data_IF_522326985591
#
_entry.id   IF_522326985591
#
_cell.length_a   1.000
_cell.length_b   1.000
_cell.length_c   1.000
_cell.angle_alpha   90.00
_cell.angle_beta   90.00
_cell.angle_gamma   90.00
#
_symmetry.space_group_name_H-M   'P 1'
#
loop_
_entity.id
_entity.type
_entity.pdbx_description
1 polymer ?
#
# COMPACT_ATOMS: atom_id res chain seq x y z
N UNK A 1 6.64 3.09 19.63
CA UNK A 1 7.14 3.22 18.81
C UNK A 1 6.35 2.83 17.67
N UNK A 2 5.67 2.71 16.76
CA UNK A 2 5.40 1.84 15.55
C UNK A 2 6.72 1.46 14.06
N UNK A 3 6.70 0.65 13.72
CA UNK A 3 7.48 0.06 13.09
C UNK A 3 7.41 1.04 11.55
N UNK A 4 8.20 1.77 10.73
CA UNK A 4 8.25 2.35 10.03
C UNK A 4 9.14 1.93 8.77
N UNK A 5 8.13 1.22 7.65
CA UNK A 5 8.99 0.53 6.92
C UNK A 5 9.41 1.60 5.90
N UNK A 6 10.86 1.15 4.97
CA UNK A 6 11.07 1.72 4.51
C UNK A 6 11.46 0.96 2.64
N UNK A 7 11.54 1.13 1.75
CA UNK A 7 12.17 0.66 0.22
C UNK A 7 13.29 2.06 0.27
N UNK A 8 14.48 1.22 0.04
CA UNK A 8 15.75 1.74 -0.80
C UNK A 8 16.21 2.99 0.29
N UNK A 9 15.56 3.46 1.66
CA UNK A 9 16.47 3.47 2.73
C UNK A 9 15.78 5.17 3.32
N UNK A 10 14.98 5.95 2.21
CA UNK A 10 14.12 7.13 2.29
C UNK A 10 13.42 7.15 2.09
N UNK A 11 11.92 7.29 2.12
CA UNK A 11 11.23 7.75 1.62
C UNK A 11 11.50 9.13 1.07
N UNK A 12 11.06 9.41 -0.61
CA UNK A 12 11.38 10.76 -0.86
C UNK A 12 10.18 11.11 -1.62
N UNK A 13 10.15 12.88 -1.32
CA UNK A 13 8.69 13.46 -1.53
C UNK A 13 8.86 13.53 -3.18
N UNK A 14 7.54 13.40 -3.56
CA UNK A 14 7.27 13.18 -4.85
C UNK A 14 7.91 11.97 -6.03
N UNK A 15 8.74 11.19 -5.33
CA UNK A 15 9.24 10.37 -6.51
C UNK A 15 8.70 9.00 -6.08
N UNK A 16 8.09 8.89 -4.67
CA UNK A 16 7.41 7.37 -4.28
C UNK A 16 5.80 7.96 -4.01
N UNK A 17 5.15 7.05 -5.05
CA UNK A 17 4.37 6.95 -5.24
C UNK A 17 3.36 5.50 -5.04
N UNK A 18 2.42 6.17 -4.13
CA UNK A 18 1.42 4.84 -3.45
C UNK A 18 0.37 4.67 -3.93
N UNK A 19 0.10 3.44 -5.00
CA UNK A 19 -1.18 3.09 -6.32
C UNK A 19 -1.85 2.56 -5.24
N UNK A 20 -3.45 2.86 -5.96
CA UNK A 20 -4.28 1.83 -4.86
C UNK A 20 -5.28 1.55 -6.31
N UNK A 21 -5.50 0.67 -6.86
CA UNK A 21 -6.60 0.16 -7.81
C UNK A 21 -8.29 0.57 -7.06
N UNK A 22 -8.78 0.86 -7.92
CA UNK A 22 -10.37 1.62 -7.70
C UNK A 22 -11.02 1.22 -9.08
N UNK A 23 -12.12 1.49 -8.69
CA UNK A 23 -13.24 1.05 -10.01
C UNK A 23 -13.18 2.21 -11.29
N UNK A 24 -12.51 3.55 -10.68
CA UNK A 24 -12.04 4.12 -11.81
C UNK A 24 -10.88 4.42 -12.37
N UNK A 25 -10.25 3.06 -12.42
CA UNK A 25 -8.42 2.77 -12.38
C UNK A 25 -7.56 3.45 -10.95
N UNK A 26 -6.09 3.31 -11.52
CA UNK A 26 -5.76 3.26 -10.08
C UNK A 26 -5.06 4.84 -9.69
N UNK A 27 -5.67 5.13 -8.44
CA UNK A 27 -5.61 6.32 -7.55
C UNK A 27 -4.01 5.94 -7.21
N UNK A 28 -3.30 7.50 -7.65
CA UNK A 28 -2.10 7.88 -7.49
C UNK A 28 -1.69 8.57 -5.84
N UNK A 29 -1.28 8.38 -4.89
CA UNK A 29 -0.90 9.11 -4.04
C UNK A 29 0.47 9.57 -3.97
N UNK A 30 1.54 10.54 -4.38
CA UNK A 30 2.44 10.79 -3.78
C UNK A 30 2.63 10.90 -2.45
N UNK A 31 3.88 10.38 -2.22
CA UNK A 31 4.44 10.85 -0.63
C UNK A 31 4.39 12.27 -0.32
N UNK A 32 4.11 12.56 0.93
CA UNK A 32 4.43 13.91 1.31
C UNK A 32 5.53 13.78 2.80
N UNK A 33 6.33 14.49 3.11
CA UNK A 33 6.45 14.59 4.01
C UNK A 33 6.42 15.24 5.60
N UNK A 34 5.42 15.93 4.98
CA UNK A 34 3.97 16.34 6.32
C UNK A 34 3.41 15.41 7.08
N UNK A 35 3.54 15.39 8.29
CA UNK A 35 2.55 14.36 9.04
C UNK A 35 1.12 14.47 8.84
N UNK A 36 0.35 13.42 9.42
CA UNK A 36 -0.88 13.15 9.39
C UNK A 36 -1.56 11.98 8.39
N UNK A 37 -2.68 11.55 8.76
CA UNK A 37 -3.86 11.01 8.17
C UNK A 37 -3.58 11.72 7.08
N UNK A 38 -3.97 10.43 5.85
CA UNK A 38 -4.23 10.64 4.52
C UNK A 38 -5.27 10.09 4.30
N UNK A 39 -6.11 10.48 2.95
CA UNK A 39 -7.38 9.84 2.49
C UNK A 39 -7.35 9.03 1.80
N UNK A 40 -7.65 7.71 1.81
CA UNK A 40 -7.39 6.28 1.59
C UNK A 40 -8.42 6.00 0.33
N UNK A 41 -8.33 5.38 -0.50
CA UNK A 41 -9.98 5.41 -1.51
C UNK A 41 -10.12 3.83 -1.49
N UNK A 42 -11.54 3.26 -1.33
CA UNK A 42 -11.87 2.26 -0.96
C UNK A 42 -11.11 1.32 -2.62
N UNK A 43 -10.70 -0.28 -2.32
CA UNK A 43 -9.77 -0.51 -3.13
C UNK A 43 -11.12 -1.36 -4.18
N UNK A 44 -10.97 -1.44 -5.03
CA UNK A 44 -11.50 -2.26 -6.40
C UNK A 44 -11.17 -4.07 -7.03
N UNK A 45 -9.78 -3.67 -5.90
CA UNK A 45 -8.89 -5.16 -6.38
C UNK A 45 -8.47 -5.49 -5.08
N UNK A 46 -7.92 -6.97 -4.56
CA UNK A 46 -6.95 -6.88 -3.86
C UNK A 46 -5.57 -6.61 -3.65
N UNK A 47 -5.38 -5.52 -4.06
CA UNK A 47 -3.87 -5.58 -3.95
C UNK A 47 -3.49 -3.75 -4.03
N UNK A 48 -2.26 -3.08 -3.17
CA UNK A 48 -1.94 -2.05 -3.23
C UNK A 48 -0.49 -1.89 -3.38
N UNK A 49 0.12 -1.32 -4.09
CA UNK A 49 1.59 -1.05 -4.05
C UNK A 49 1.72 0.22 -3.87
N UNK A 50 3.63 0.43 -3.57
CA UNK A 50 4.47 2.03 -3.99
C UNK A 50 5.22 1.70 -5.14
N UNK A 51 5.27 2.60 -5.71
CA UNK A 51 6.54 2.60 -6.95
C UNK A 51 7.33 3.69 -6.21
N UNK A 52 9.17 3.83 -6.31
CA UNK A 52 9.69 4.39 -5.99
C UNK A 52 10.43 4.72 -7.88
N UNK A 53 10.09 5.70 -8.24
CA UNK A 53 10.24 5.76 -9.19
C UNK A 53 11.54 6.09 -9.45
N UNK A 54 13.03 7.03 -8.84
CA UNK A 54 13.72 7.07 -8.89
C UNK A 54 14.55 5.88 -8.19
N UNK A 55 14.59 5.06 -8.27
CA UNK A 55 15.26 3.50 -8.07
C UNK A 55 14.58 2.35 -9.08
N UNK A 56 13.41 2.67 -9.68
CA UNK A 56 12.83 1.97 -10.56
C UNK A 56 12.48 0.69 -9.98
N UNK A 57 12.00 0.85 -8.39
CA UNK A 57 11.61 -0.58 -8.04
C UNK A 57 10.02 -0.17 -7.12
N UNK A 58 8.99 -1.26 -7.47
CA UNK A 58 7.47 -1.49 -7.26
C UNK A 58 7.82 -2.23 -5.87
N UNK A 59 7.53 -2.21 -4.80
CA UNK A 59 6.81 -2.71 -3.89
C UNK A 59 5.22 -3.40 -3.85
N UNK A 60 4.45 -3.95 -3.80
CA UNK A 60 2.89 -4.79 -3.98
C UNK A 60 2.95 -5.57 -2.87
N UNK A 61 1.75 -5.07 -2.11
CA UNK A 61 1.41 -6.10 -1.30
C UNK A 61 -0.47 -6.32 -1.95
N UNK A 62 -0.30 -8.07 -2.05
CA UNK A 62 -1.56 -8.49 -2.51
C UNK A 62 -2.19 -9.29 -1.21
N UNK A 63 -3.69 -9.13 -1.33
CA UNK A 63 -4.18 -9.79 -0.34
C UNK A 63 -5.51 -10.61 -0.33
N UNK A 64 -5.62 -11.60 0.66
CA UNK A 64 -7.66 -12.25 0.25
C UNK A 64 -8.55 -11.37 0.61
N UNK A 65 -9.51 -11.55 -0.05
CA UNK A 65 -11.45 -10.65 -0.29
C UNK A 65 -11.35 -10.33 1.54
N UNK A 66 -12.07 -8.96 1.72
CA UNK A 66 -12.52 -8.48 2.87
C UNK A 66 -11.86 -7.79 4.34
N UNK A 67 -10.84 -6.98 3.27
CA UNK A 67 -10.65 -6.17 3.95
C UNK A 67 -11.10 -4.81 3.89
N UNK A 68 -11.15 -3.65 4.57
CA UNK A 68 -11.24 -2.08 4.75
C UNK A 68 -10.55 -1.63 3.87
N UNK A 69 -11.13 -0.52 3.70
CA UNK A 69 -10.00 0.33 3.30
C UNK A 69 -8.56 0.78 3.92
N UNK A 70 -7.49 0.69 3.24
CA UNK A 70 -6.76 0.46 3.95
C UNK A 70 -6.79 2.45 4.91
N UNK A 71 -5.90 2.24 5.99
CA UNK A 71 -5.59 3.69 6.61
C UNK A 71 -3.84 4.07 6.28
N UNK A 72 -4.07 5.52 5.74
CA UNK A 72 -2.67 6.08 5.25
C UNK A 72 -2.07 7.02 6.24
N UNK A 73 -0.88 6.69 7.31
CA UNK A 73 -0.19 7.84 8.14
C UNK A 73 0.81 8.05 7.45
N UNK A 74 1.40 9.21 7.06
CA UNK A 74 2.58 9.52 6.80
C UNK A 74 3.62 10.57 8.37
N UNK A 75 4.57 10.05 8.30
CA UNK A 75 5.53 10.52 9.28
C UNK A 75 6.46 11.14 8.70
N UNK A 76 7.32 11.99 9.40
CA UNK A 76 8.43 12.60 9.38
C UNK A 76 9.59 12.08 8.24
N UNK A 77 9.43 11.50 7.02
CA UNK A 77 9.95 11.24 5.88
C UNK A 77 9.76 9.06 5.90
N UNK A 78 8.07 8.77 6.48
CA UNK A 78 7.99 7.46 6.30
C UNK A 78 6.51 7.71 6.22
N UNK A 79 5.69 6.24 5.73
CA UNK A 79 4.37 6.35 5.60
C UNK A 79 4.08 4.69 6.03
N UNK A 80 3.05 4.58 6.64
CA UNK A 80 2.33 3.64 6.82
C UNK A 80 0.99 3.28 6.04
N UNK A 81 0.84 2.06 5.75
CA UNK A 81 -0.49 1.66 5.11
C UNK A 81 -0.79 0.36 5.43
N UNK A 82 -1.88 0.80 6.56
CA UNK A 82 -2.19 -0.30 7.57
C UNK A 82 -3.98 -0.64 6.63
N UNK A 83 -3.67 -2.24 6.47
CA UNK A 83 -4.95 -3.25 6.74
C UNK A 83 -5.37 -3.67 7.61
N UNK A 84 -6.79 -3.69 7.79
CA UNK A 84 -7.47 -4.15 9.05
C UNK A 84 -8.41 -4.58 8.12
N UNK A 85 -9.08 -5.86 9.01
CA UNK A 85 -9.92 -6.45 8.30
C UNK A 85 -10.80 -7.25 9.89
N UNK A 86 -12.51 -7.24 10.02
CA UNK A 86 -12.73 -8.47 11.06
C UNK A 86 -12.37 -10.29 10.59
N UNK A 87 -12.06 -10.43 11.58
CA UNK A 87 -11.64 -12.33 11.73
C UNK A 87 -12.42 -12.54 12.70
N UNK A 88 -13.89 -13.27 12.23
CA UNK A 88 -14.94 -13.72 12.92
C UNK A 88 -14.55 -15.55 12.74
N UNK A 89 -13.92 -16.33 13.67
CA UNK A 89 -13.65 -17.47 14.17
C UNK A 89 -14.87 -18.21 14.53
N UNK A 90 -16.13 -18.68 13.79
CA UNK A 90 -16.93 -19.72 13.95
C UNK A 90 -17.16 -21.05 15.23
N UNK A 91 -17.90 -21.57 16.23
CA UNK A 91 -17.75 -22.72 16.80
C UNK A 91 -17.49 -23.48 16.53
N UNK A 92 -15.73 -23.83 16.97
CA UNK A 92 -15.11 -25.19 16.47
C UNK A 92 -14.83 -25.28 14.82
N UNK A 93 -14.37 -23.94 13.97
CA UNK A 93 -14.17 -23.90 13.26
C UNK A 93 -13.19 -22.77 12.96
N UNK A 94 -12.59 -22.43 11.58
CA UNK A 94 -11.30 -21.58 11.93
C UNK A 94 -11.60 -20.33 10.68
N UNK A 95 -10.61 -19.36 11.09
CA UNK A 95 -10.97 -18.38 9.77
C UNK A 95 -9.56 -18.09 9.54
N UNK A 96 -9.20 -17.75 8.09
CA UNK A 96 -7.94 -17.18 7.54
C UNK A 96 -8.05 -16.00 6.99
N UNK A 97 -6.48 -15.24 6.78
CA UNK A 97 -6.49 -14.34 5.98
C UNK A 97 -5.47 -13.89 5.50
N UNK A 98 -4.32 -13.67 4.75
CA UNK A 98 -3.10 -13.28 3.98
C UNK A 98 -2.97 -12.36 3.51
N UNK A 99 -1.48 -11.60 3.77
CA UNK A 99 -1.16 -10.46 3.15
C UNK A 99 0.54 -11.18 2.64
N UNK A 100 0.27 -10.98 1.46
CA UNK A 100 1.19 -11.27 0.63
C UNK A 100 2.73 -9.59 0.11
N UNK A 101 3.52 -10.00 0.03
CA UNK A 101 4.88 -8.86 -0.30
C UNK A 101 5.70 -9.25 -1.62
N UNK A 102 5.69 -8.47 -2.67
CA UNK A 102 6.88 -8.68 -3.27
C UNK A 102 7.31 -7.60 -3.95
N UNK A 103 8.44 -7.41 -4.60
CA UNK A 103 9.47 -6.71 -4.53
C UNK A 103 9.88 -6.79 -6.22
N UNK A 104 9.84 -5.18 -7.10
CA UNK A 104 9.99 -5.81 -8.37
C UNK A 104 10.34 -5.04 -9.01
N UNK A 105 11.03 -4.82 -10.21
CA UNK A 105 11.29 -3.39 -11.26
C UNK A 105 10.16 -3.00 -11.46
N UNK A 106 10.18 -1.69 -11.76
CA UNK A 106 8.74 -1.35 -12.14
C UNK A 106 9.15 -1.12 -14.04
N UNK A 107 8.16 -1.89 -14.05
CA UNK A 107 8.23 -2.61 -15.92
C UNK A 107 7.48 -1.42 -16.29
N UNK A 108 8.49 -0.74 -17.27
CA UNK A 108 8.49 0.81 -17.92
C UNK A 108 8.18 0.64 -19.36
N UNK A 109 7.29 -0.68 -19.72
CA UNK A 109 7.05 -0.80 -21.14
C UNK A 109 5.34 -0.65 -21.69
N UNK A 110 4.93 0.17 -20.67
CA UNK A 110 3.53 1.02 -21.20
C UNK A 110 4.22 2.27 -20.80
N UNK A 111 4.28 3.22 -21.91
CA UNK A 111 4.29 4.69 -21.86
C UNK A 111 3.92 4.56 -23.60
N UNK A 112 2.70 4.92 -24.25
CA UNK A 112 2.71 5.45 -25.51
C UNK A 112 3.68 6.50 -26.14
#
# INVERSE_FOLDING_TARGET
MHPEYRLGGRAESGEDILLFPTTNGVFKLPFWIDLGERPAPALSEDWWAVADEGAGLEMRQTFSEGWDPPRIWFGGGFYNVEMSRPLVVPPGGDASAWLNWTISHINRKETP
#
